data_IF_366527077574
#
_entry.id   IF_366527077574
#
_cell.length_a   1.000
_cell.length_b   1.000
_cell.length_c   1.000
_cell.angle_alpha   90.00
_cell.angle_beta   90.00
_cell.angle_gamma   90.00
#
_symmetry.space_group_name_H-M   'P 1'
#
loop_
_entity.id
_entity.type
_entity.pdbx_description
1 polymer ?
#
# COMPACT_ATOMS: atom_id res chain seq x y z
N UNK A 1 38.14 -29.63 -56.40
CA UNK A 1 38.26 -28.76 -55.44
C UNK A 1 37.70 -27.50 -55.21
N UNK A 2 36.64 -27.69 -54.96
CA UNK A 2 35.72 -26.18 -55.29
C UNK A 2 35.12 -25.67 -53.81
N UNK A 3 35.80 -24.85 -53.13
CA UNK A 3 35.90 -24.01 -52.32
C UNK A 3 35.77 -22.47 -52.63
N UNK A 4 33.99 -22.18 -53.00
CA UNK A 4 33.62 -20.74 -52.98
C UNK A 4 33.26 -20.77 -51.86
N UNK A 5 33.27 -19.28 -51.17
CA UNK A 5 32.99 -18.75 -50.03
C UNK A 5 31.58 -18.07 -50.27
N UNK A 6 30.54 -18.93 -49.68
CA UNK A 6 29.26 -18.10 -49.58
C UNK A 6 29.15 -16.58 -48.59
N UNK A 7 29.20 -15.66 -48.94
CA UNK A 7 29.79 -14.42 -48.13
C UNK A 7 28.01 -14.05 -47.85
N UNK A 8 27.43 -14.38 -46.81
CA UNK A 8 26.28 -14.24 -46.63
C UNK A 8 26.51 -12.63 -45.74
N UNK A 9 25.49 -12.03 -46.75
CA UNK A 9 25.07 -10.79 -46.56
C UNK A 9 24.29 -10.91 -45.27
N UNK A 10 24.45 -10.54 -44.21
CA UNK A 10 23.62 -10.22 -42.74
C UNK A 10 23.18 -8.88 -43.40
N UNK A 11 21.47 -9.12 -43.31
CA UNK A 11 20.71 -7.97 -43.60
C UNK A 11 20.18 -6.89 -42.63
N UNK A 12 21.13 -6.46 -42.51
CA UNK A 12 20.70 -5.31 -41.34
C UNK A 12 19.43 -4.74 -41.47
N UNK A 13 18.53 -5.40 -40.78
CA UNK A 13 17.31 -5.11 -40.86
C UNK A 13 17.42 -3.91 -39.60
N UNK A 14 17.23 -2.74 -40.56
CA UNK A 14 16.95 -1.49 -40.27
C UNK A 14 15.27 -1.11 -39.41
N UNK A 15 15.07 -1.26 -38.38
CA UNK A 15 13.89 -0.81 -37.62
C UNK A 15 13.28 0.73 -37.96
N UNK A 16 12.46 0.74 -39.05
CA UNK A 16 12.43 2.16 -39.15
C UNK A 16 11.16 2.26 -38.25
N UNK A 17 11.45 3.57 -37.99
CA UNK A 17 10.04 4.11 -36.45
C UNK A 17 9.37 4.95 -37.57
N UNK A 18 8.13 4.97 -37.34
CA UNK A 18 7.41 5.73 -38.13
C UNK A 18 6.95 7.54 -37.56
N UNK A 19 7.56 8.23 -38.55
CA UNK A 19 7.48 10.03 -37.89
C UNK A 19 6.31 9.88 -37.27
N UNK A 20 4.89 9.77 -37.46
CA UNK A 20 3.86 10.09 -37.22
C UNK A 20 3.73 9.49 -35.38
N UNK A 21 4.39 8.59 -35.26
CA UNK A 21 4.04 7.43 -34.00
C UNK A 21 4.64 8.13 -32.72
N UNK A 22 6.64 8.18 -33.68
CA UNK A 22 7.40 9.14 -32.47
C UNK A 22 6.85 10.52 -32.34
N UNK A 23 6.00 10.87 -33.05
CA UNK A 23 5.85 12.39 -32.57
C UNK A 23 4.63 12.03 -31.09
N UNK A 24 3.70 11.09 -31.42
CA UNK A 24 2.65 11.11 -30.31
C UNK A 24 3.58 10.11 -28.72
N UNK A 25 4.91 9.82 -29.23
CA UNK A 25 5.73 9.12 -28.06
C UNK A 25 6.48 10.59 -27.21
N UNK A 26 6.80 11.38 -28.19
CA UNK A 26 7.41 12.67 -27.71
C UNK A 26 7.19 13.65 -26.93
N UNK A 27 5.12 13.57 -27.48
CA UNK A 27 4.16 14.46 -26.69
C UNK A 27 3.97 13.74 -25.39
N UNK A 28 3.98 12.53 -25.59
CA UNK A 28 3.81 12.04 -23.71
C UNK A 28 5.08 11.75 -23.07
N UNK A 29 6.16 11.91 -23.53
CA UNK A 29 7.43 12.19 -22.85
C UNK A 29 7.11 13.88 -22.31
N UNK A 30 6.86 14.92 -23.50
CA UNK A 30 6.55 15.85 -22.59
C UNK A 30 5.61 15.95 -21.01
N UNK A 31 4.45 15.74 -21.44
CA UNK A 31 4.13 15.28 -20.86
C UNK A 31 4.16 14.82 -19.59
N UNK A 32 4.91 14.02 -19.63
CA UNK A 32 5.40 13.25 -18.33
C UNK A 32 6.25 14.19 -17.55
N UNK A 33 7.25 15.09 -18.39
CA UNK A 33 7.86 15.76 -17.67
C UNK A 33 7.05 17.00 -17.08
N UNK A 34 5.94 17.66 -17.69
CA UNK A 34 5.25 18.60 -16.97
C UNK A 34 4.55 17.90 -15.68
N UNK A 35 4.30 16.77 -16.15
CA UNK A 35 3.85 16.01 -14.57
C UNK A 35 4.62 15.74 -13.48
N UNK A 36 5.97 15.77 -13.64
CA UNK A 36 6.96 15.18 -12.97
C UNK A 36 7.46 16.74 -12.25
N UNK A 37 6.92 17.57 -12.89
CA UNK A 37 7.68 19.31 -12.59
C UNK A 37 6.54 19.75 -11.06
N UNK A 38 5.23 19.70 -12.02
CA UNK A 38 4.16 19.81 -11.11
C UNK A 38 4.14 18.94 -10.03
N UNK A 39 4.22 17.63 -10.28
CA UNK A 39 4.24 16.96 -8.59
C UNK A 39 5.67 17.03 -7.41
N UNK A 40 6.55 17.92 -7.94
CA UNK A 40 7.72 18.26 -7.15
C UNK A 40 7.46 19.85 -6.68
N UNK A 41 7.05 20.57 -7.72
CA UNK A 41 6.70 22.12 -7.19
C UNK A 41 5.44 21.88 -6.63
N UNK A 42 4.17 21.73 -6.53
CA UNK A 42 3.13 21.66 -5.81
C UNK A 42 2.48 20.86 -5.44
N UNK A 43 2.47 19.46 -6.01
CA UNK A 43 1.74 18.30 -5.30
C UNK A 43 2.06 17.91 -4.04
N UNK A 44 3.40 17.51 -4.37
CA UNK A 44 4.37 16.56 -3.18
C UNK A 44 4.52 17.78 -1.78
N UNK A 45 4.40 18.89 -1.77
CA UNK A 45 4.61 19.81 -0.67
C UNK A 45 2.97 20.12 -0.61
N UNK A 46 2.24 19.87 -1.43
CA UNK A 46 0.93 20.16 -0.74
C UNK A 46 0.67 18.88 -0.22
N UNK A 47 0.63 17.92 -0.70
CA UNK A 47 0.39 16.13 0.23
C UNK A 47 1.40 16.12 1.41
N UNK A 48 2.18 16.85 1.70
CA UNK A 48 2.82 16.41 2.96
C UNK A 48 2.12 17.18 3.88
N UNK A 49 1.48 18.98 3.79
CA UNK A 49 0.62 19.16 4.53
C UNK A 49 -0.48 18.88 5.12
N UNK A 50 -1.00 18.45 3.69
CA UNK A 50 -2.28 17.61 3.92
C UNK A 50 -2.01 16.13 5.08
N UNK A 51 -1.30 15.34 5.08
CA UNK A 51 -1.36 14.20 5.17
C UNK A 51 -0.89 14.90 7.24
N UNK A 52 0.26 15.89 7.04
CA UNK A 52 0.27 16.66 8.55
C UNK A 52 -0.89 16.56 9.19
N UNK A 53 -1.96 17.51 8.52
CA UNK A 53 -2.83 17.87 8.97
C UNK A 53 -3.83 16.60 9.50
N UNK A 54 -3.88 15.46 8.26
CA UNK A 54 -4.82 14.14 8.87
C UNK A 54 -4.54 13.57 9.97
N UNK A 55 -3.09 14.20 10.54
CA UNK A 55 -2.59 13.08 11.49
C UNK A 55 -3.23 13.96 12.60
N UNK A 56 -3.27 15.00 12.63
CA UNK A 56 -3.68 15.56 14.23
C UNK A 56 -5.11 15.53 14.33
N UNK A 57 -5.82 15.36 13.14
CA UNK A 57 -7.61 14.97 13.53
C UNK A 57 -7.97 14.43 14.42
N UNK A 58 -8.58 14.29 15.28
CA UNK A 58 -9.07 13.30 16.78
C UNK A 58 -9.34 12.08 16.33
N UNK A 59 -9.35 11.49 15.32
CA UNK A 59 -10.14 10.33 14.78
C UNK A 59 -9.10 9.57 14.62
N UNK A 60 -7.23 10.27 14.09
CA UNK A 60 -6.30 9.38 14.27
C UNK A 60 -5.33 9.92 15.64
N UNK A 61 -6.08 10.69 16.28
CA UNK A 61 -5.03 10.91 17.50
C UNK A 61 -5.88 10.36 18.67
N UNK A 62 -6.56 9.27 18.42
CA UNK A 62 -6.94 8.68 19.65
C UNK A 62 -5.65 8.02 20.82
N UNK A 63 -5.90 8.15 22.51
CA UNK A 63 -5.05 8.02 23.01
C UNK A 63 -5.61 6.72 23.88
N UNK A 64 -7.07 6.41 24.20
CA UNK A 64 -7.61 5.25 24.74
C UNK A 64 -8.18 4.93 23.46
N UNK A 65 -7.29 3.70 23.57
CA UNK A 65 -7.87 2.95 22.56
C UNK A 65 -9.10 1.66 22.59
N UNK A 66 -9.54 1.98 23.81
CA UNK A 66 -11.11 1.20 24.48
C UNK A 66 -11.89 2.07 23.70
N UNK A 67 -12.36 3.58 23.59
CA UNK A 67 -13.06 3.90 22.80
C UNK A 67 -12.83 3.48 21.13
N UNK A 68 -12.15 2.79 20.56
CA UNK A 68 -12.70 2.27 19.38
C UNK A 68 -13.56 1.01 19.19
N UNK A 69 -13.40 0.62 20.33
CA UNK A 69 -14.22 -0.95 20.50
C UNK A 69 -15.64 -0.56 20.20
N UNK A 70 -15.99 -1.58 18.96
CA UNK A 70 -17.33 -1.91 18.63
C UNK A 70 -18.29 -2.80 19.21
N UNK A 71 -19.67 -2.26 19.64
CA UNK A 71 -20.59 -3.25 20.19
C UNK A 71 -20.15 -4.58 19.86
N UNK A 72 -20.46 -6.16 20.39
CA UNK A 72 -20.33 -7.19 20.57
C UNK A 72 -21.12 -7.99 21.08
N UNK A 73 -22.41 -7.82 20.36
CA UNK A 73 -23.49 -8.58 21.05
C UNK A 73 -24.06 -9.62 20.81
N UNK A 74 -23.39 -10.13 21.44
CA UNK A 74 -23.07 -12.07 21.44
C UNK A 74 -23.50 -12.28 22.68
N UNK A 75 -24.75 -13.27 23.11
CA UNK A 75 -25.14 -13.70 24.24
C UNK A 75 -24.07 -14.07 24.89
N UNK A 76 -24.17 -14.10 26.28
CA UNK A 76 -23.24 -14.94 27.24
C UNK A 76 -23.83 -15.95 28.20
N UNK A 77 -22.86 -16.59 28.18
CA UNK A 77 -24.05 -18.28 28.72
C UNK A 77 -23.94 -18.32 29.92
N UNK A 78 -25.26 -18.50 30.06
CA UNK A 78 -25.35 -18.97 32.26
C UNK A 78 -24.51 -19.97 32.99
N UNK A 79 -23.89 -19.95 33.70
CA UNK A 79 -23.33 -20.96 34.32
C UNK A 79 -24.07 -21.99 34.24
N UNK A 80 -23.39 -23.67 34.08
CA UNK A 80 -24.30 -24.74 34.52
C UNK A 80 -24.83 -24.74 36.16
N UNK A 81 -25.76 -24.97 36.10
CA UNK A 81 -26.62 -24.87 37.41
C UNK A 81 -26.32 -26.08 38.40
N UNK A 82 -25.95 -26.27 39.33
CA UNK A 82 -25.22 -27.58 40.27
C UNK A 82 -26.49 -28.72 40.24
N UNK A 83 -27.38 -28.48 39.71
CA UNK A 83 -28.75 -29.63 39.64
C UNK A 83 -28.55 -30.42 38.24
N UNK A 84 -27.83 -30.01 37.18
CA UNK A 84 -27.29 -30.63 36.33
C UNK A 84 -26.08 -31.03 36.29
N UNK A 85 -25.42 -31.34 37.05
CA UNK A 85 -23.96 -31.87 37.47
C UNK A 85 -24.12 -33.61 38.75
N UNK A 86 -25.79 -33.56 39.20
CA UNK A 86 -25.83 -35.14 39.70
C UNK A 86 -26.44 -35.69 38.84
N UNK A 87 -27.29 -34.95 37.83
CA UNK A 87 -28.11 -36.24 37.01
C UNK A 87 -27.02 -36.93 36.00
N UNK A 88 -25.65 -36.72 36.15
CA UNK A 88 -24.34 -37.96 34.85
C UNK A 88 -24.05 -38.95 35.53
N UNK A 89 -25.13 -39.96 35.89
CA UNK A 89 -25.06 -41.30 36.56
C UNK A 89 -26.34 -41.85 36.13
N UNK A 90 -26.12 -42.33 34.96
CA UNK A 90 -26.92 -43.42 34.44
C UNK A 90 -28.42 -43.01 33.81
N UNK A 91 -28.52 -42.81 32.17
CA UNK A 91 -29.27 -43.85 31.64
C UNK A 91 -28.85 -42.87 30.08
N UNK A 92 -28.79 -44.50 29.48
CA UNK A 92 -29.22 -44.18 27.85
C UNK A 92 -30.46 -43.89 27.72
N UNK A 93 -31.04 -42.21 27.18
CA UNK A 93 -32.27 -42.03 26.28
C UNK A 93 -31.83 -40.68 25.41
N UNK A 94 -32.35 -41.55 23.73
CA UNK A 94 -32.06 -40.27 22.55
C UNK A 94 -32.75 -39.49 22.78
N UNK A 95 -32.33 -38.18 23.70
CA UNK A 95 -32.91 -37.00 23.71
C UNK A 95 -31.75 -35.87 23.57
N UNK A 96 -30.82 -35.69 22.61
CA UNK A 96 -30.25 -34.58 22.62
C UNK A 96 -30.71 -33.26 22.87
N UNK A 97 -30.96 -32.86 24.26
CA UNK A 97 -31.16 -31.46 24.41
C UNK A 97 -29.48 -30.68 24.86
N UNK A 98 -29.14 -30.42 23.45
CA UNK A 98 -27.74 -29.69 23.68
C UNK A 98 -28.71 -28.74 23.57
N UNK A 99 -28.69 -28.01 25.08
CA UNK A 99 -28.82 -26.55 24.85
C UNK A 99 -28.64 -25.91 23.54
N UNK A 100 -29.31 -25.45 22.97
CA UNK A 100 -28.54 -24.83 21.61
C UNK A 100 -27.97 -23.74 22.03
N UNK A 101 -26.72 -23.31 21.44
CA UNK A 101 -26.64 -22.30 22.24
C UNK A 101 -27.21 -21.11 21.50
N UNK A 102 -27.16 -19.99 21.99
CA UNK A 102 -28.45 -18.86 21.90
C UNK A 102 -28.01 -18.42 20.54
N UNK A 103 -28.89 -18.35 20.01
CA UNK A 103 -29.03 -18.23 18.24
C UNK A 103 -28.20 -16.48 18.31
N UNK A 104 -27.01 -16.25 17.80
CA UNK A 104 -26.14 -14.82 17.50
C UNK A 104 -27.24 -13.96 16.62
N UNK A 105 -27.36 -12.57 17.16
CA UNK A 105 -27.78 -11.78 16.20
C UNK A 105 -27.12 -11.26 15.24
N UNK A 106 -27.43 -10.22 14.30
CA UNK A 106 -26.33 -9.72 13.44
C UNK A 106 -25.32 -8.91 14.05
N UNK A 107 -24.10 -9.37 13.56
CA UNK A 107 -23.05 -8.30 14.33
C UNK A 107 -22.59 -7.82 13.18
N UNK A 108 -22.01 -6.33 13.45
CA UNK A 108 -22.04 -5.27 12.44
C UNK A 108 -20.40 -4.68 12.69
N UNK A 109 -20.07 -4.42 11.39
CA UNK A 109 -18.43 -4.22 11.35
C UNK A 109 -18.16 -3.11 11.76
N UNK A 110 -16.82 -2.76 12.52
CA UNK A 110 -16.84 -1.39 13.40
C UNK A 110 -16.46 0.01 12.24
N UNK A 111 -17.09 0.66 12.43
CA UNK A 111 -17.83 2.10 11.58
C UNK A 111 -16.49 2.84 11.81
N UNK A 112 -16.08 2.72 12.68
CA UNK A 112 -14.80 4.22 13.52
C UNK A 112 -13.89 3.67 12.38
N UNK A 113 -13.27 2.59 12.46
CA UNK A 113 -12.38 2.05 11.36
C UNK A 113 -12.29 1.77 10.05
N UNK A 114 -13.68 1.57 9.65
CA UNK A 114 -14.28 1.88 8.08
C UNK A 114 -13.87 3.23 8.07
N UNK A 115 -14.65 3.93 8.62
CA UNK A 115 -14.49 5.19 8.14
C UNK A 115 -12.69 5.82 8.17
N UNK A 116 -12.21 5.35 8.48
CA UNK A 116 -10.09 5.54 9.13
C UNK A 116 -10.40 5.53 7.27
N UNK A 117 -10.52 4.02 7.13
CA UNK A 117 -10.33 3.44 5.77
C UNK A 117 -10.44 3.79 4.73
N UNK A 118 -11.42 4.61 4.41
CA UNK A 118 -11.85 5.29 3.40
C UNK A 118 -11.14 6.68 3.09
N UNK A 119 -10.52 7.06 4.37
CA UNK A 119 -9.66 8.48 4.19
C UNK A 119 -8.09 7.80 3.74
N UNK A 120 -7.38 6.60 4.48
CA UNK A 120 -6.32 6.17 4.11
C UNK A 120 -6.31 5.52 2.86
N UNK A 121 -7.10 4.54 2.23
CA UNK A 121 -7.25 4.21 1.14
C UNK A 121 -6.94 5.05 0.10
N UNK A 122 -7.33 6.12 -0.29
CA UNK A 122 -7.06 7.01 -1.63
C UNK A 122 -5.38 7.87 -1.43
N UNK A 123 -4.56 7.49 -0.56
CA UNK A 123 -3.56 8.28 -0.04
C UNK A 123 -2.37 7.33 -0.53
N UNK A 124 -3.04 6.30 -0.17
CA UNK A 124 -1.86 4.99 -0.72
C UNK A 124 -2.11 4.93 -2.25
N UNK A 125 -3.07 5.06 -2.90
CA UNK A 125 -3.24 4.98 -4.73
C UNK A 125 -2.37 6.39 -5.09
N UNK A 126 -2.85 7.61 -4.11
CA UNK A 126 -2.01 8.48 -4.81
C UNK A 126 -0.88 8.25 -5.00
N UNK A 127 -0.40 7.81 -3.40
CA UNK A 127 0.90 8.02 -3.75
C UNK A 127 1.67 6.41 -4.57
N UNK A 128 1.21 5.80 -4.81
CA UNK A 128 1.55 4.71 -5.53
C UNK A 128 1.55 5.35 -7.06
N UNK A 129 0.23 6.12 -7.51
CA UNK A 129 0.26 7.05 -8.38
C UNK A 129 1.33 8.11 -8.46
N UNK A 130 1.71 8.31 -8.10
CA UNK A 130 3.27 9.43 -7.70
C UNK A 130 4.43 8.40 -7.75
N UNK A 131 4.67 7.79 -7.30
CA UNK A 131 5.79 6.53 -7.62
C UNK A 131 6.07 5.94 -8.95
N UNK A 132 4.96 5.77 -9.29
CA UNK A 132 5.11 5.23 -10.68
C UNK A 132 5.39 5.97 -11.87
N UNK A 133 4.71 7.57 -11.87
CA UNK A 133 4.94 8.92 -12.69
C UNK A 133 6.80 9.25 -12.18
N UNK A 134 7.20 9.22 -11.54
CA UNK A 134 8.54 9.72 -10.74
C UNK A 134 9.27 8.79 -11.64
N UNK A 135 9.01 7.58 -11.69
CA UNK A 135 10.03 6.37 -11.64
C UNK A 135 9.93 6.21 -13.39
N UNK A 136 8.86 6.34 -13.80
CA UNK A 136 8.65 6.31 -15.56
C UNK A 136 9.31 7.41 -16.09
N UNK A 137 9.34 8.55 -15.54
CA UNK A 137 10.16 10.15 -15.44
C UNK A 137 11.35 10.29 -15.56
N UNK A 138 12.17 9.13 -14.11
CA UNK A 138 13.61 9.12 -14.35
C UNK A 138 14.03 8.23 -15.26
N UNK A 139 13.43 7.06 -15.69
CA UNK A 139 13.63 6.14 -16.31
C UNK A 139 13.79 6.62 -18.31
N UNK A 140 12.66 7.79 -18.37
CA UNK A 140 12.96 8.26 -19.54
C UNK A 140 14.09 9.92 -19.83
N UNK A 141 14.78 9.38 -18.88
CA UNK A 141 16.14 10.62 -18.07
C UNK A 141 16.95 10.19 -18.39
N UNK A 142 17.80 8.35 -18.04
CA UNK A 142 18.45 7.48 -18.48
C UNK A 142 18.65 7.87 -19.71
N UNK A 143 20.26 8.02 -20.03
CA UNK A 143 20.80 8.79 -21.70
C UNK A 143 21.08 7.12 -21.87
N UNK A 144 21.48 7.46 -23.40
CA UNK A 144 22.10 6.06 -24.07
C UNK A 144 23.18 5.85 -23.47
N UNK A 145 23.75 4.56 -23.20
CA UNK A 145 24.71 3.51 -22.44
C UNK A 145 25.79 3.70 -23.42
N UNK A 146 26.92 4.50 -23.00
CA UNK A 146 27.83 4.77 -23.09
C UNK A 146 29.07 4.36 -22.54
N UNK A 147 30.40 4.61 -22.71
CA UNK A 147 31.71 4.15 -21.96
C UNK A 147 32.22 5.29 -21.17
N UNK A 148 32.15 5.03 -20.34
CA UNK A 148 32.42 6.68 -19.44
C UNK A 148 31.44 7.32 -18.76
N UNK A 149 31.92 8.36 -18.25
CA UNK A 149 30.92 9.60 -17.41
C UNK A 149 29.75 8.71 -16.77
N UNK A 150 29.63 7.79 -16.27
CA UNK A 150 28.13 7.13 -15.49
C UNK A 150 28.19 7.21 -14.10
N UNK A 151 28.18 8.20 -13.67
CA UNK A 151 28.46 8.37 -11.99
C UNK A 151 27.19 9.43 -12.36
N UNK A 152 26.40 10.23 -13.23
CA UNK A 152 25.36 10.09 -13.06
C UNK A 152 24.12 9.19 -13.03
N UNK A 153 24.43 8.53 -14.20
CA UNK A 153 23.56 7.30 -14.21
C UNK A 153 23.53 6.56 -13.23
N UNK A 154 24.60 6.10 -12.76
CA UNK A 154 24.43 5.71 -10.97
C UNK A 154 23.63 6.02 -10.08
N UNK A 155 23.49 7.97 -9.89
CA UNK A 155 22.87 8.15 -9.39
C UNK A 155 21.43 8.10 -9.77
N UNK A 156 21.28 8.28 -10.87
CA UNK A 156 19.46 8.03 -11.55
C UNK A 156 18.86 6.51 -11.09
N UNK A 157 19.82 5.51 -11.56
CA UNK A 157 19.76 4.19 -10.77
C UNK A 157 19.19 3.86 -9.08
N UNK A 158 20.36 4.47 -8.52
CA UNK A 158 20.23 4.35 -6.98
C UNK A 158 19.14 5.14 -6.00
N UNK A 159 18.49 6.23 -7.43
CA UNK A 159 17.18 6.87 -6.68
C UNK A 159 16.05 5.66 -7.44
N UNK A 160 16.15 5.02 -7.96
CA UNK A 160 15.33 4.28 -8.75
C UNK A 160 15.15 2.91 -8.00
N UNK A 161 16.31 2.66 -7.57
CA UNK A 161 16.42 1.72 -6.18
C UNK A 161 15.63 2.23 -5.20
N UNK A 162 15.59 2.92 -4.89
CA UNK A 162 15.00 3.50 -3.46
C UNK A 162 13.44 3.68 -3.58
N UNK A 163 13.25 4.44 -4.96
CA UNK A 163 12.10 4.43 -5.33
C UNK A 163 11.46 3.17 -5.13
N UNK A 164 11.86 1.54 -6.10
CA UNK A 164 11.49 0.72 -5.86
C UNK A 164 11.14 0.32 -4.77
N UNK A 165 11.98 0.07 -3.73
CA UNK A 165 12.09 0.09 -2.27
C UNK A 165 10.51 0.22 -1.61
N UNK A 166 10.57 1.88 -1.51
CA UNK A 166 9.31 2.06 -1.71
C UNK A 166 8.13 1.95 -2.03
N UNK A 167 7.96 1.72 -3.27
CA UNK A 167 6.89 1.01 -3.68
C UNK A 167 6.70 -0.63 -3.30
N UNK A 168 7.59 -1.27 -3.17
CA UNK A 168 7.57 -2.59 -2.51
C UNK A 168 6.52 -2.61 -0.88
N UNK A 169 6.95 -1.38 -0.06
CA UNK A 169 6.38 -0.71 1.26
C UNK A 169 4.91 -0.73 1.07
N UNK A 170 4.50 -0.12 -0.10
CA UNK A 170 3.41 0.59 -0.22
C UNK A 170 2.24 -0.42 -0.76
N UNK A 171 2.87 -1.22 -1.52
CA UNK A 171 2.09 -2.42 -2.40
C UNK A 171 1.75 -3.48 -1.50
N UNK A 172 2.51 -3.39 -0.11
CA UNK A 172 2.07 -4.38 1.08
C UNK A 172 1.20 -3.39 1.94
N UNK A 173 0.63 -2.29 1.86
CA UNK A 173 -0.05 -1.87 2.76
C UNK A 173 -1.62 -2.11 2.95
N UNK A 174 -1.81 -2.90 1.43
CA UNK A 174 -3.52 -3.06 0.99
C UNK A 174 -3.44 -4.78 1.58
N UNK A 175 -2.55 -5.24 1.70
CA UNK A 175 -2.60 -6.37 2.09
C UNK A 175 -2.45 -6.20 3.63
N UNK A 176 -2.26 -5.30 4.95
CA UNK A 176 -2.63 -5.37 5.99
C UNK A 176 -4.19 -5.15 6.05
N UNK A 177 -4.48 -4.15 5.18
CA UNK A 177 -5.98 -3.26 4.95
C UNK A 177 -7.12 -4.74 4.66
N UNK A 178 -6.65 -5.62 3.89
CA UNK A 178 -7.47 -6.88 4.05
C UNK A 178 -7.77 -7.79 4.67
N UNK A 179 -6.23 -8.21 5.22
CA UNK A 179 -6.07 -9.06 6.45
C UNK A 179 -7.02 -8.88 7.87
N UNK A 180 -7.05 -7.20 8.01
CA UNK A 180 -8.01 -7.23 9.16
C UNK A 180 -9.32 -7.64 8.67
N UNK A 181 -9.75 -7.33 7.49
CA UNK A 181 -11.29 -7.73 7.36
C UNK A 181 -11.64 -9.45 7.61
N UNK A 182 -10.62 -10.23 6.75
CA UNK A 182 -10.68 -11.86 7.00
C UNK A 182 -10.17 -12.30 8.50
N UNK A 183 -9.21 -11.75 9.80
CA UNK A 183 -8.66 -11.92 10.88
C UNK A 183 -9.81 -11.66 11.89
N UNK A 184 -10.56 -10.41 11.21
CA UNK A 184 -11.86 -9.95 12.49
C UNK A 184 -12.92 -10.88 12.20
N UNK A 185 -13.42 -11.05 11.07
CA UNK A 185 -14.37 -11.78 10.45
C UNK A 185 -14.24 -13.29 11.51
N UNK A 186 -13.01 -13.83 11.03
CA UNK A 186 -12.62 -15.05 12.45
C UNK A 186 -12.82 -14.97 13.42
N UNK A 187 -12.20 -13.68 13.91
CA UNK A 187 -12.36 -13.73 15.46
C UNK A 187 -13.93 -13.82 15.78
N UNK A 188 -14.85 -12.21 15.01
CA UNK A 188 -16.00 -12.81 15.84
C UNK A 188 -16.91 -13.85 15.58
N UNK A 189 -16.74 -14.70 13.92
CA UNK A 189 -16.84 -16.19 13.80
C UNK A 189 -16.84 -17.23 15.33
N UNK A 190 -15.46 -16.91 15.90
CA UNK A 190 -15.08 -17.99 17.12
C UNK A 190 -15.71 -17.53 18.55
N UNK A 191 -15.86 -15.85 18.09
CA UNK A 191 -16.56 -15.80 19.16
C UNK A 191 -18.50 -16.21 19.80
N UNK A 192 -18.71 -15.94 18.51
CA UNK A 192 -20.53 -16.30 18.23
C UNK A 192 -20.39 -17.73 18.45
N UNK A 193 -19.03 -18.76 17.64
CA UNK A 193 -19.45 -20.57 18.00
C UNK A 193 -19.09 -20.98 19.44
N UNK A 194 -18.06 -20.10 20.09
CA UNK A 194 -17.67 -20.05 21.29
C UNK A 194 -17.92 -19.59 22.48
N UNK A 195 -19.37 -19.29 22.84
CA UNK A 195 -19.46 -17.89 23.63
C UNK A 195 -19.09 -17.98 24.83
N UNK A 196 -18.71 -19.07 25.62
CA UNK A 196 -18.02 -19.03 26.68
C UNK A 196 -16.50 -19.08 27.17
N UNK A 197 -16.01 -18.61 25.68
CA UNK A 197 -14.32 -18.07 25.53
C UNK A 197 -14.79 -16.61 25.41
N UNK A 198 -14.35 -16.09 26.77
CA UNK A 198 -14.17 -14.39 26.54
C UNK A 198 -12.92 -13.85 26.06
N UNK A 199 -12.24 -14.66 25.76
CA UNK A 199 -10.77 -13.81 24.76
C UNK A 199 -11.13 -13.80 23.05
N UNK A 200 -12.00 -14.69 22.59
CA UNK A 200 -12.18 -14.57 21.33
C UNK A 200 -12.98 -13.03 21.28
N UNK A 201 -14.29 -12.59 21.98
CA UNK A 201 -14.53 -11.02 22.48
C UNK A 201 -13.10 -10.24 22.41
N UNK A 202 -12.58 -10.91 23.50
CA UNK A 202 -11.58 -9.61 23.50
C UNK A 202 -10.45 -9.48 21.77
N UNK A 203 -10.53 -10.56 21.56
CA UNK A 203 -9.55 -10.68 20.12
C UNK A 203 -10.06 -10.22 19.12
N UNK A 204 -11.79 -9.59 18.85
CA UNK A 204 -12.08 -8.81 18.46
C UNK A 204 -11.73 -7.66 18.63
N UNK A 205 -11.96 -6.81 19.97
CA UNK A 205 -11.90 -5.46 20.09
C UNK A 205 -10.10 -5.60 19.52
N UNK A 206 -8.94 -6.55 20.33
CA UNK A 206 -7.56 -6.50 19.66
C UNK A 206 -7.35 -6.29 18.17
N UNK A 207 -7.89 -6.53 17.36
CA UNK A 207 -7.89 -6.42 16.05
C UNK A 207 -8.82 -5.36 15.30
N UNK A 208 -9.41 -4.61 16.07
CA UNK A 208 -10.06 -3.24 16.05
C UNK A 208 -9.02 -2.13 16.53
N UNK A 209 -8.01 -2.45 17.97
CA UNK A 209 -7.07 -1.68 18.13
C UNK A 209 -6.20 -1.58 17.17
N UNK A 210 -5.38 -2.90 17.18
CA UNK A 210 -4.30 -3.48 16.21
C UNK A 210 -4.39 -2.50 14.92
N UNK A 211 -5.36 -2.70 13.90
CA UNK A 211 -5.57 -1.65 12.64
C UNK A 211 -5.74 -0.77 12.53
N UNK A 212 -5.98 0.20 13.90
CA UNK A 212 -5.96 1.73 14.18
C UNK A 212 -4.58 1.99 14.28
N UNK A 213 -3.93 1.46 15.02
CA UNK A 213 -2.52 1.35 15.23
C UNK A 213 -1.86 1.59 13.27
N UNK A 214 -1.92 0.34 12.57
CA UNK A 214 -1.79 0.44 11.62
C UNK A 214 -2.37 1.42 10.59
N UNK A 215 -3.20 2.07 10.85
CA UNK A 215 -3.55 3.30 9.88
C UNK A 215 -2.79 4.16 9.93
N UNK A 216 -2.74 4.60 11.39
CA UNK A 216 -1.65 5.89 11.49
C UNK A 216 -0.29 5.46 11.44
N UNK A 217 0.55 4.24 11.33
CA UNK A 217 1.40 4.21 10.58
C UNK A 217 1.77 3.90 9.39
N UNK A 218 0.70 3.60 8.62
CA UNK A 218 0.67 4.03 7.22
C UNK A 218 1.02 5.41 6.78
N UNK A 219 0.03 6.61 7.82
CA UNK A 219 -0.13 7.66 6.87
C UNK A 219 1.25 8.36 7.34
N UNK A 220 1.67 7.94 8.27
CA UNK A 220 2.77 8.69 8.47
C UNK A 220 3.97 8.11 7.98
N UNK A 221 4.24 6.71 7.33
CA UNK A 221 5.16 6.15 6.07
C UNK A 221 5.23 7.00 4.99
N UNK A 222 3.52 7.28 4.15
CA UNK A 222 3.01 7.78 3.68
C UNK A 222 3.66 9.32 3.14
N UNK A 223 3.64 9.77 4.74
CA UNK A 223 3.97 11.50 4.42
C UNK A 223 5.61 12.03 4.49
N UNK A 224 5.77 10.63 5.29
CA UNK A 224 7.65 10.38 5.49
C UNK A 224 8.06 10.12 3.50
N UNK A 225 7.36 9.10 2.84
CA UNK A 225 7.56 9.04 1.89
C UNK A 225 7.83 10.04 0.89
N UNK A 226 6.44 10.76 0.87
CA UNK A 226 6.62 12.06 0.02
C UNK A 226 7.69 13.13 0.62
N UNK A 227 8.16 13.32 1.76
CA UNK A 227 8.83 13.87 2.11
C UNK A 227 10.46 13.71 1.61
N UNK A 228 10.95 12.09 1.55
CA UNK A 228 11.75 11.68 1.05
C UNK A 228 12.23 11.72 -0.05
N UNK A 229 11.09 11.19 -0.90
CA UNK A 229 11.01 11.72 -2.51
C UNK A 229 11.25 12.77 -2.91
N UNK A 230 10.80 13.83 -2.75
CA UNK A 230 11.23 15.42 -2.28
C UNK A 230 12.76 15.69 -2.37
N UNK A 231 13.17 15.32 -1.08
CA UNK A 231 14.39 15.88 -0.28
C UNK A 231 15.48 14.87 -1.66
N UNK A 232 15.40 13.60 -1.79
CA UNK A 232 16.13 12.58 -2.09
C UNK A 232 16.51 13.28 -4.00
N UNK A 233 15.24 13.53 -4.66
CA UNK A 233 14.94 14.28 -6.33
C UNK A 233 15.90 15.15 -6.12
N UNK A 234 15.45 16.24 -4.67
CA UNK A 234 15.79 17.88 -4.58
C UNK A 234 17.48 18.01 -4.48
N UNK A 235 17.81 17.35 -3.89
CA UNK A 235 19.83 17.36 -4.30
C UNK A 235 20.32 16.67 -4.81
N UNK A 236 19.71 15.93 -5.50
CA UNK A 236 20.41 15.24 -7.05
C UNK A 236 19.74 15.79 -8.03
N UNK A 237 19.10 17.02 -8.24
CA UNK A 237 18.09 17.26 -9.45
C UNK A 237 18.67 17.53 -10.65
N UNK A 238 20.07 18.07 -10.66
CA UNK A 238 21.18 18.40 -11.74
C UNK A 238 21.88 17.25 -12.23
N UNK A 239 22.22 15.89 -11.59
CA UNK A 239 22.28 14.88 -11.85
C UNK A 239 21.38 13.93 -12.20
N UNK A 240 20.41 14.04 -12.30
CA UNK A 240 18.74 13.36 -12.45
C UNK A 240 18.63 13.56 -13.88
N UNK A 241 18.58 15.08 -14.01
CA UNK A 241 18.26 15.84 -14.95
C UNK A 241 19.33 15.73 -16.31
N UNK A 242 20.40 15.81 -15.67
CA UNK A 242 21.79 15.85 -16.81
C UNK A 242 22.56 14.98 -16.36
N UNK A 243 22.62 13.95 -16.15
CA UNK A 243 23.05 12.70 -15.82
C UNK A 243 24.81 12.81 -16.55
N UNK A 244 24.91 13.38 -18.29
CA UNK A 244 25.99 13.41 -18.94
C UNK A 244 27.16 15.01 -18.35
N UNK A 245 26.16 15.80 -17.73
CA UNK A 245 26.85 17.20 -17.61
C UNK A 245 27.29 18.03 -19.54
N UNK A 246 26.24 17.51 -20.24
CA UNK A 246 26.11 18.25 -21.54
C UNK A 246 25.47 19.84 -21.28
N UNK A 247 26.67 20.52 -21.95
CA UNK A 247 26.01 21.75 -21.88
C UNK A 247 24.29 22.26 -22.56
N UNK A 248 24.02 22.75 -21.64
CA UNK A 248 22.63 23.09 -21.60
C UNK A 248 22.20 23.67 -23.33
N UNK A 249 21.70 23.32 -24.64
CA UNK A 249 22.01 24.16 -25.50
C UNK A 249 21.14 25.49 -25.34
N UNK A 250 22.02 26.82 -25.57
CA UNK A 250 21.46 27.81 -25.45
C UNK A 250 20.27 28.16 -25.74
N UNK A 251 19.30 28.50 -24.88
CA UNK A 251 18.12 28.81 -25.64
C UNK A 251 18.13 30.22 -25.45
N UNK A 252 18.06 30.46 -27.07
CA UNK A 252 18.09 32.24 -27.68
C UNK A 252 16.34 31.68 -27.96
#
# INVERSE_FOLDING_TARGET
MLYGAACARMSKTMMKINKADAIKVENFRHSLYQQAEDLFSNYIPSKIIKLDNLLKEQELSVTDMSSLHAPLDIPIPDPPSTEDEEMETDKDDDSEKKKKAPKCGFIKGNEKIVKLLDKVKPEIISLRETIITVSCWIQHLIPKIEDGNDFGVAIQEKILERIAAVKTKVDGFYTNINKYFSERGDAVAKASKETHVMDYRSLVHEKDEAIYSEIRVILLDIRGFYAELYDIISKNLEKVTNPKGEEKPSMY
#
